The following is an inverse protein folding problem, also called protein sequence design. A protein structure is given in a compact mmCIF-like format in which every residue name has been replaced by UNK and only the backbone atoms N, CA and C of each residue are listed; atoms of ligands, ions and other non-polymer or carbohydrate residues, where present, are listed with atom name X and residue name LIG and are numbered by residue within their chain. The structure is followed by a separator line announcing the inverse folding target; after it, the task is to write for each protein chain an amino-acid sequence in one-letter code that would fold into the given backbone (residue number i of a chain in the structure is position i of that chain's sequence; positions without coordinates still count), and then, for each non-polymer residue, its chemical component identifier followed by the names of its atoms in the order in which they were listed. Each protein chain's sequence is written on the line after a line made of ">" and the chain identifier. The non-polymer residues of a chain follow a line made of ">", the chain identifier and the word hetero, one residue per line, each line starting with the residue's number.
data_IF_341272313629
#
_entry.id   IF_341272313629
#
_cell.length_a   1.000
_cell.length_b   1.000
_cell.length_c   1.000
_cell.angle_alpha   90.00
_cell.angle_beta   90.00
_cell.angle_gamma   90.00
#
_symmetry.space_group_name_H-M   'P 1'
#
loop_
_entity.id
_entity.type
_entity.pdbx_description
1 polymer ?
#
# COMPACT_ATOMS: atom_id res chain seq x y z
N UNK A 1 -3.44 -4.72 25.54
CA UNK A 1 -2.89 -5.20 24.75
C UNK A 1 -3.70 -6.99 24.75
N UNK A 2 -4.55 -7.54 23.83
CA UNK A 2 -5.25 -8.13 24.20
C UNK A 2 -3.93 -9.64 22.52
N UNK A 3 -3.68 -10.77 23.49
CA UNK A 3 -2.85 -11.68 22.30
C UNK A 3 -3.57 -13.06 21.94
N UNK A 4 -3.05 -13.60 20.85
CA UNK A 4 -3.33 -14.67 20.11
C UNK A 4 -2.48 -15.23 19.37
N UNK A 5 -2.46 -16.46 19.39
CA UNK A 5 -2.04 -17.52 18.34
C UNK A 5 -3.17 -17.99 17.59
N UNK A 6 -2.73 -17.60 16.52
CA UNK A 6 -3.95 -17.97 15.34
C UNK A 6 -3.45 -19.10 14.17
N UNK A 7 -4.10 -20.44 14.20
CA UNK A 7 -3.55 -21.51 13.70
C UNK A 7 -4.38 -20.76 12.31
N UNK A 8 -3.84 -21.97 11.67
CA UNK A 8 -4.83 -22.34 10.16
C UNK A 8 -5.71 -23.78 11.05
N UNK A 9 -7.31 -23.46 10.02
CA UNK A 9 -8.19 -24.68 10.75
C UNK A 9 -7.85 -25.68 9.55
N UNK A 10 -7.40 -25.57 8.56
CA UNK A 10 -7.38 -26.48 7.07
C UNK A 10 -6.13 -27.21 7.70
N UNK A 11 -5.06 -26.95 8.59
CA UNK A 11 -4.21 -27.92 8.52
C UNK A 11 -4.12 -28.32 10.84
N UNK A 12 -5.24 -28.35 10.97
CA UNK A 12 -5.93 -28.79 12.10
C UNK A 12 -5.21 -27.88 13.15
N UNK A 13 -4.44 -26.42 12.87
CA UNK A 13 -3.72 -25.73 14.08
C UNK A 13 -4.77 -24.50 14.55
N UNK A 14 -4.64 -25.32 16.07
CA UNK A 14 -5.44 -24.50 16.54
C UNK A 14 -5.39 -23.24 17.33
N UNK A 15 -6.43 -22.39 17.55
CA UNK A 15 -6.44 -21.58 17.82
C UNK A 15 -6.21 -21.07 19.33
N UNK A 16 -5.26 -20.30 20.00
CA UNK A 16 -5.24 -19.93 21.59
C UNK A 16 -5.17 -18.34 21.59
N UNK A 17 -5.82 -18.29 22.41
CA UNK A 17 -6.46 -16.56 22.80
C UNK A 17 -5.39 -16.47 24.53
N UNK A 18 -5.15 -15.03 24.98
CA UNK A 18 -4.70 -14.90 26.12
C UNK A 18 -6.64 -14.49 26.98
N UNK A 19 -5.93 -14.84 28.19
CA UNK A 19 -7.27 -14.70 29.49
C UNK A 19 -7.17 -13.76 30.31
N UNK A 20 -6.15 -12.62 30.45
CA UNK A 20 -6.07 -11.30 30.28
C UNK A 20 -5.40 -11.02 29.74
N UNK A 21 -5.08 -8.87 29.83
CA UNK A 21 -4.88 -8.38 29.03
C UNK A 21 -3.42 -8.07 29.61
N UNK A 22 -2.77 -8.24 28.29
CA UNK A 22 -0.62 -7.49 28.65
C UNK A 22 -1.13 -6.44 29.35
N UNK A 23 -0.25 -6.64 30.27
CA UNK A 23 0.75 -5.29 30.97
C UNK A 23 1.83 -4.78 30.42
N UNK A 24 1.98 -3.69 30.61
CA UNK A 24 3.72 -2.91 30.39
C UNK A 24 4.01 -1.88 31.27
N UNK A 25 5.28 -1.60 31.38
CA UNK A 25 5.55 -1.02 32.02
C UNK A 25 5.68 0.16 30.66
N UNK A 26 5.91 1.27 31.12
CA UNK A 26 5.49 2.77 30.43
C UNK A 26 6.94 2.50 29.56
N UNK A 27 7.62 2.47 30.10
CA UNK A 27 9.04 2.51 28.85
C UNK A 27 8.32 1.59 27.11
N UNK A 28 8.20 0.32 28.04
CA UNK A 28 8.15 -0.81 26.96
C UNK A 28 6.43 -0.49 26.75
N UNK A 29 5.75 0.12 26.95
CA UNK A 29 4.47 0.35 26.23
C UNK A 29 4.64 1.50 25.16
N UNK A 30 5.53 2.40 25.61
CA UNK A 30 5.79 3.81 24.50
C UNK A 30 6.88 2.85 23.59
N UNK A 31 7.66 2.07 23.52
CA UNK A 31 8.50 1.04 22.33
C UNK A 31 7.31 0.51 21.59
N UNK A 32 6.64 -0.39 22.23
CA UNK A 32 5.68 -0.93 21.69
C UNK A 32 4.32 -0.28 20.85
N UNK A 33 4.17 0.95 20.99
CA UNK A 33 3.17 2.08 20.34
C UNK A 33 3.85 2.77 19.34
N UNK A 34 5.23 2.63 19.40
CA UNK A 34 6.17 3.18 18.44
C UNK A 34 6.07 1.72 17.50
N UNK A 35 6.51 1.05 17.79
CA UNK A 35 6.50 -0.21 16.75
C UNK A 35 5.59 -0.77 15.66
N UNK A 36 4.28 -0.90 16.54
CA UNK A 36 2.93 -1.17 16.16
C UNK A 36 2.96 0.02 15.18
N UNK A 37 2.51 1.50 15.54
CA UNK A 37 2.43 2.50 14.23
C UNK A 37 3.07 2.97 13.27
N UNK A 38 4.77 2.59 13.33
CA UNK A 38 5.54 2.75 12.72
C UNK A 38 5.12 1.89 11.14
N UNK A 39 4.60 0.62 11.23
CA UNK A 39 4.52 -0.25 10.32
C UNK A 39 3.48 0.45 9.58
N UNK A 40 2.38 1.51 9.71
CA UNK A 40 1.49 2.03 8.73
C UNK A 40 1.37 3.29 8.26
N UNK A 41 2.54 3.65 8.17
CA UNK A 41 3.11 4.97 8.00
C UNK A 41 2.96 5.37 6.25
N UNK A 42 2.80 6.52 5.28
CA UNK A 42 2.71 6.91 4.29
C UNK A 42 1.59 5.28 3.42
N UNK A 43 0.07 4.57 4.25
CA UNK A 43 -0.66 3.94 3.50
C UNK A 43 -1.96 4.34 2.81
N UNK A 44 -2.45 4.00 1.95
CA UNK A 44 -3.84 4.30 1.33
C UNK A 44 -4.80 4.48 2.54
N UNK A 45 -5.82 5.30 2.55
CA UNK A 45 -6.83 5.02 3.49
C UNK A 45 -8.01 4.19 2.73
N UNK A 46 -8.44 3.60 3.94
CA UNK A 46 -10.02 2.53 3.60
C UNK A 46 -10.98 2.96 4.84
N UNK A 47 -11.90 2.34 4.43
CA UNK A 47 -12.77 2.20 5.59
C UNK A 47 -13.50 1.00 5.73
N UNK A 48 -14.20 0.50 6.55
CA UNK A 48 -14.85 -0.68 6.75
C UNK A 48 -16.05 -0.67 6.13
N UNK A 49 -16.71 -1.94 5.19
CA UNK A 49 -18.20 -1.85 4.32
C UNK A 49 -17.95 -3.33 4.84
N UNK A 50 -19.69 -3.45 4.32
CA UNK A 50 -20.29 -5.11 4.27
C UNK A 50 -21.26 -4.66 2.94
N UNK A 51 -21.95 -5.63 2.60
CA UNK A 51 -22.76 -6.21 1.35
C UNK A 51 -24.15 -5.50 1.52
N UNK A 52 -24.00 -5.63 2.59
CA UNK A 52 -25.62 -5.16 3.01
C UNK A 52 -25.86 -4.04 4.35
N UNK A 53 -25.29 -3.67 5.23
CA UNK A 53 -24.62 -3.10 6.29
C UNK A 53 -23.81 -3.35 7.03
N UNK A 54 -23.26 -1.74 7.49
CA UNK A 54 -21.82 -1.57 7.74
C UNK A 54 -21.85 -2.44 9.19
N UNK A 55 -23.05 -2.37 10.06
CA UNK A 55 -23.22 -3.10 11.12
C UNK A 55 -22.71 -4.91 11.29
N UNK A 56 -23.06 -5.43 10.12
CA UNK A 56 -22.69 -6.91 9.43
C UNK A 56 -21.52 -7.64 9.58
N UNK A 57 -20.96 -5.73 9.52
CA UNK A 57 -18.78 -6.30 8.99
C UNK A 57 -18.46 -6.49 10.57
N UNK A 58 -17.72 -7.67 11.12
CA UNK A 58 -17.15 -8.24 12.41
C UNK A 58 -16.54 -7.56 13.10
N UNK A 59 -15.61 -6.71 11.91
CA UNK A 59 -14.56 -5.43 12.94
C UNK A 59 -15.02 -4.62 12.96
N UNK A 60 -16.21 -3.72 12.49
CA UNK A 60 -17.09 -2.88 13.05
C UNK A 60 -17.53 -2.71 13.91
N UNK A 61 -18.19 -3.86 14.60
CA UNK A 61 -18.88 -4.25 15.82
C UNK A 61 -17.63 -4.41 16.96
N UNK A 62 -16.75 -4.75 16.84
CA UNK A 62 -15.67 -5.14 17.86
C UNK A 62 -14.75 -4.00 18.04
N UNK A 63 -14.74 -3.10 17.11
CA UNK A 63 -14.26 -2.00 17.45
C UNK A 63 -15.04 -0.83 18.09
N UNK A 64 -16.55 -1.18 17.24
CA UNK A 64 -17.86 -0.19 17.94
C UNK A 64 -17.70 -0.37 19.55
N UNK A 65 -17.09 -1.64 20.00
CA UNK A 65 -17.42 -2.15 21.26
C UNK A 65 -16.46 -1.86 22.15
N UNK A 66 -15.26 -1.82 21.76
CA UNK A 66 -13.78 -0.96 22.66
C UNK A 66 -14.04 0.00 22.53
N UNK A 67 -14.47 1.00 21.49
CA UNK A 67 -14.37 2.11 21.73
C UNK A 67 -15.20 2.89 22.33
N UNK A 68 -16.22 2.01 22.70
CA UNK A 68 -17.72 2.60 23.55
C UNK A 68 -17.34 2.16 24.99
N UNK A 69 -16.18 0.97 25.03
CA UNK A 69 -16.11 0.84 26.58
C UNK A 69 -14.75 0.15 26.18
N UNK A 70 -12.95 0.47 26.65
CA UNK A 70 -12.19 0.31 26.80
C UNK A 70 -11.88 -1.22 27.60
N UNK A 71 -12.62 -1.47 28.56
CA UNK A 71 -12.91 -3.26 28.99
C UNK A 71 -12.98 -3.72 28.51
N UNK A 72 -13.87 -3.89 27.19
CA UNK A 72 -13.76 -4.89 26.09
C UNK A 72 -13.45 -5.55 25.44
N UNK A 73 -11.87 -4.92 25.22
CA UNK A 73 -10.45 -4.99 24.29
C UNK A 73 -10.23 -6.68 24.61
N UNK A 74 -10.29 -6.99 25.65
CA UNK A 74 -10.11 -8.66 25.96
C UNK A 74 -10.77 -9.39 25.14
N UNK A 75 -12.25 -9.35 25.28
CA UNK A 75 -13.31 -10.11 25.01
C UNK A 75 -13.32 -9.55 23.46
N UNK A 76 -13.38 -9.09 22.82
CA UNK A 76 -13.35 -8.48 21.38
C UNK A 76 -12.06 -9.12 21.15
N UNK A 77 -11.09 -8.61 21.28
CA UNK A 77 -9.44 -9.05 21.20
C UNK A 77 -9.98 -10.81 20.80
N UNK A 78 -10.05 -11.39 21.67
CA UNK A 78 -10.29 -13.01 21.40
C UNK A 78 -11.35 -12.94 20.27
N UNK A 79 -12.38 -12.03 19.79
CA UNK A 79 -13.46 -12.55 18.89
C UNK A 79 -12.64 -12.16 17.88
N UNK A 80 -12.13 -10.97 17.71
CA UNK A 80 -11.69 -10.95 16.38
C UNK A 80 -10.84 -12.13 16.31
N UNK A 81 -9.96 -12.75 17.45
CA UNK A 81 -8.67 -14.10 16.62
C UNK A 81 -9.72 -15.21 16.23
N UNK A 82 -11.00 -14.77 16.82
CA UNK A 82 -11.68 -16.05 16.08
C UNK A 82 -12.25 -16.08 14.88
N UNK A 83 -12.63 -15.11 14.68
CA UNK A 83 -12.77 -14.47 13.22
C UNK A 83 -11.22 -15.03 12.15
N UNK A 84 -10.14 -13.98 12.45
CA UNK A 84 -9.68 -14.23 11.41
C UNK A 84 -8.86 -16.08 11.30
N UNK A 85 -9.30 -16.57 12.90
CA UNK A 85 -8.80 -18.27 12.39
C UNK A 85 -9.91 -18.98 11.50
N UNK A 86 -11.46 -18.32 11.63
CA UNK A 86 -12.56 -19.31 11.19
C UNK A 86 -12.13 -18.49 9.33
N UNK A 87 -11.20 -17.03 9.44
CA UNK A 87 -10.89 -17.04 7.96
C UNK A 87 -9.79 -17.30 7.06
N UNK A 88 -9.35 -17.91 8.38
CA UNK A 88 -7.82 -18.71 7.77
C UNK A 88 -7.96 -20.08 6.96
N UNK A 89 -9.06 -20.43 6.47
CA UNK A 89 -9.72 -21.02 5.99
C UNK A 89 -8.72 -21.98 4.32
N UNK A 90 -7.91 -21.42 3.73
CA UNK A 90 -7.10 -21.99 2.87
C UNK A 90 -5.30 -22.39 3.18
N UNK A 91 -5.36 -23.28 2.16
CA UNK A 91 -3.72 -24.30 3.00
C UNK A 91 -2.87 -23.38 3.02
N UNK A 92 -2.90 -21.94 2.37
CA UNK A 92 -1.68 -21.10 2.16
C UNK A 92 -1.37 -19.87 3.33
N UNK A 93 -2.54 -19.69 3.80
CA UNK A 93 -2.35 -19.24 5.06
C UNK A 93 -1.70 -19.20 5.59
N UNK A 94 -0.43 -18.53 6.38
CA UNK A 94 0.19 -19.05 7.49
C UNK A 94 -0.51 -18.95 8.72
N UNK A 95 -0.47 -19.89 9.66
CA UNK A 95 -0.59 -19.19 11.33
C UNK A 95 0.44 -18.36 11.83
N UNK A 96 0.14 -17.70 12.89
CA UNK A 96 1.02 -16.38 13.22
C UNK A 96 0.67 -16.07 14.82
N UNK A 97 1.44 -14.66 15.21
CA UNK A 97 1.01 -14.32 16.30
C UNK A 97 0.34 -13.08 16.44
N UNK A 98 -1.28 -13.02 16.97
CA UNK A 98 -2.03 -11.89 16.71
C UNK A 98 -1.84 -11.08 17.65
N UNK A 99 -1.61 -9.28 17.88
CA UNK A 99 -1.78 -8.93 18.83
C UNK A 99 -2.78 -7.24 18.26
N UNK A 100 -3.74 -7.42 19.29
CA UNK A 100 -4.53 -6.37 19.48
C UNK A 100 -4.58 -5.39 20.30
N UNK A 101 -4.18 -3.92 20.15
CA UNK A 101 -3.80 -2.96 21.16
C UNK A 101 -4.40 -1.99 20.87
N UNK A 102 -5.31 -1.28 21.98
CA UNK A 102 -5.98 0.22 21.89
C UNK A 102 -4.83 1.00 22.11
N UNK A 103 -4.50 2.18 21.42
CA UNK A 103 -3.52 3.24 21.86
C UNK A 103 -4.87 4.52 21.33
N UNK A 104 -4.03 5.06 23.10
CA UNK A 104 -4.66 6.17 23.03
C UNK A 104 -4.08 7.83 22.67
N UNK A 105 -4.36 8.59 21.88
CA UNK A 105 -3.61 10.21 21.90
C UNK A 105 -3.49 9.88 20.75
N UNK A 106 -3.82 9.40 20.12
CA UNK A 106 -3.98 9.50 18.45
C UNK A 106 -4.56 10.44 17.75
N UNK A 107 -3.36 11.81 17.12
CA UNK A 107 -4.05 13.02 16.65
C UNK A 107 -4.73 12.97 15.02
N UNK A 108 -5.78 13.02 14.78
CA UNK A 108 -6.31 13.66 13.09
C UNK A 108 -6.85 14.47 13.62
N UNK A 109 -6.49 15.18 12.37
CA UNK A 109 -7.33 16.47 12.03
C UNK A 109 -7.16 17.87 12.69
N UNK A 110 -5.94 17.39 14.06
CA UNK A 110 -5.72 18.35 15.45
C UNK A 110 -6.62 17.88 16.60
N UNK A 111 -7.09 16.72 16.82
CA UNK A 111 -8.33 16.11 17.42
C UNK A 111 -7.43 14.82 18.00
N UNK A 112 -7.29 14.87 19.27
CA UNK A 112 -6.60 13.55 19.96
C UNK A 112 -7.73 12.16 20.25
N UNK A 113 -7.23 11.23 19.20
CA UNK A 113 -8.33 9.78 19.08
C UNK A 113 -7.94 8.64 19.65
N UNK A 114 -8.40 7.90 19.92
CA UNK A 114 -8.00 6.34 20.00
C UNK A 114 -8.03 5.77 18.75
N UNK A 115 -7.07 4.89 18.68
CA UNK A 115 -7.00 3.76 17.15
C UNK A 115 -6.76 2.47 17.82
N UNK A 116 -7.42 1.29 17.51
CA UNK A 116 -7.12 -0.14 17.72
C UNK A 116 -5.85 -0.68 16.44
N UNK A 117 -4.79 -1.19 17.34
CA UNK A 117 -3.96 -1.99 16.12
C UNK A 117 -4.41 -3.08 15.90
N UNK A 118 -4.51 -4.04 14.88
CA UNK A 118 -4.16 -5.23 15.05
C UNK A 118 -3.54 -5.76 13.98
N UNK A 119 -2.18 -6.47 14.52
CA UNK A 119 -1.17 -7.00 14.12
C UNK A 119 -1.02 -8.49 13.87
N UNK A 120 -0.72 -8.72 12.67
CA UNK A 120 -0.26 -10.27 12.21
C UNK A 120 1.48 -10.82 12.48
N UNK A 121 1.97 -11.24 13.07
CA UNK A 121 3.61 -11.77 12.44
C UNK A 121 3.20 -13.19 12.34
N UNK A 122 3.61 -13.89 10.89
CA UNK A 122 3.77 -15.04 10.49
C UNK A 122 4.97 -15.74 10.87
N UNK A 123 6.02 -14.80 10.77
CA UNK A 123 7.46 -15.28 10.58
C UNK A 123 8.06 -14.40 11.90
N UNK A 124 9.17 -15.59 12.77
CA UNK A 124 10.01 -15.28 13.51
C UNK A 124 11.62 -15.11 13.10
N UNK A 125 12.19 -14.23 13.78
CA UNK A 125 13.69 -14.43 13.44
C UNK A 125 14.88 -14.45 14.93
N UNK A 126 15.25 -15.30 14.38
CA UNK A 126 16.61 -15.29 15.74
C UNK A 126 17.26 -14.24 16.54
N UNK A 127 17.41 -14.41 17.86
CA UNK A 127 17.99 -13.32 18.47
C UNK A 127 18.51 -14.11 19.17
N UNK A 128 20.25 -13.37 19.41
CA UNK A 128 20.81 -13.65 20.58
C UNK A 128 20.63 -13.55 21.88
N UNK A 129 20.71 -13.89 23.19
CA UNK A 129 20.95 -13.48 24.35
C UNK A 129 22.01 -13.87 24.73
N UNK A 130 22.77 -13.11 25.70
CA UNK A 130 23.86 -13.33 26.84
C UNK A 130 22.87 -13.29 28.05
N UNK A 131 23.11 -13.81 29.03
CA UNK A 131 22.57 -14.02 30.21
C UNK A 131 23.94 -14.67 31.52
N UNK A 132 23.61 -14.29 32.68
CA UNK A 132 24.26 -14.89 33.37
C UNK A 132 23.50 -15.73 34.20
N UNK A 133 24.20 -17.40 34.07
CA UNK A 133 24.49 -18.63 34.44
C UNK A 133 25.03 -18.61 36.08
N UNK A 134 24.59 -19.43 36.58
CA UNK A 134 25.52 -19.82 37.79
C UNK A 134 26.69 -19.27 37.89
N UNK A 135 27.35 -18.12 37.67
CA UNK A 135 28.72 -16.98 37.59
C UNK A 135 29.30 -17.13 36.33
N UNK A 136 28.52 -17.79 35.36
CA UNK A 136 29.24 -17.95 33.96
C UNK A 136 28.11 -17.02 33.00
N UNK A 137 28.74 -16.57 31.66
CA UNK A 137 28.21 -16.00 30.69
C UNK A 137 27.63 -17.06 29.62
N UNK A 138 26.57 -17.39 29.54
CA UNK A 138 26.11 -18.52 28.54
C UNK A 138 25.33 -17.50 27.81
N UNK A 139 25.79 -17.95 26.06
CA UNK A 139 24.60 -17.28 25.04
C UNK A 139 23.75 -18.40 24.19
N UNK A 140 22.59 -17.89 24.54
CA UNK A 140 21.39 -18.30 24.28
C UNK A 140 20.71 -18.29 22.75
N UNK A 141 19.82 -18.77 21.88
CA UNK A 141 19.41 -18.07 20.66
C UNK A 141 17.71 -18.63 20.95
N UNK A 142 17.37 -17.17 21.16
CA UNK A 142 16.01 -16.92 20.96
C UNK A 142 14.91 -17.01 20.28
N UNK A 143 13.63 -16.93 19.56
CA UNK A 143 13.07 -16.88 18.44
C UNK A 143 11.49 -15.74 19.09
N UNK A 144 11.76 -14.57 18.11
CA UNK A 144 11.03 -13.28 18.48
C UNK A 144 10.19 -12.78 17.17
N UNK A 145 9.34 -11.81 17.72
CA UNK A 145 8.55 -11.36 17.06
C UNK A 145 9.69 -10.01 16.37
N UNK A 146 9.99 -9.94 14.94
CA UNK A 146 10.51 -8.61 14.31
C UNK A 146 9.78 -7.19 14.38
N UNK A 147 9.67 -6.34 15.27
CA UNK A 147 8.80 -5.40 14.74
C UNK A 147 8.38 -4.45 13.56
N UNK A 148 9.55 -4.72 12.84
CA UNK A 148 9.97 -3.63 11.61
C UNK A 148 9.63 -4.86 10.40
N UNK A 149 9.22 -6.25 10.65
CA UNK A 149 8.92 -7.18 9.64
C UNK A 149 7.81 -7.45 10.24
N UNK A 150 6.55 -7.04 10.70
CA UNK A 150 5.06 -7.91 10.66
C UNK A 150 4.61 -7.73 9.34
N UNK A 151 4.01 -8.92 9.35
CA UNK A 151 3.81 -9.80 7.97
C UNK A 151 2.08 -8.59 7.72
N UNK A 152 1.27 -8.56 8.75
CA UNK A 152 -0.19 -8.03 7.98
C UNK A 152 -0.74 -7.08 9.39
N UNK A 153 -1.06 -6.14 9.06
CA UNK A 153 -1.66 -5.06 9.74
C UNK A 153 -2.67 -4.34 9.64
N UNK A 154 -3.65 -3.94 10.37
CA UNK A 154 -4.79 -3.53 10.40
C UNK A 154 -5.30 -2.08 11.79
N UNK A 155 -5.17 -0.81 11.35
CA UNK A 155 -4.59 0.48 12.19
C UNK A 155 -6.46 0.83 11.78
N UNK A 156 -7.30 0.37 13.08
CA UNK A 156 -8.63 1.41 12.92
C UNK A 156 -9.12 2.14 13.76
N UNK A 157 -8.82 3.55 13.32
CA UNK A 157 -9.02 4.94 14.46
C UNK A 157 -10.32 5.10 14.25
N UNK A 158 -10.84 5.59 15.41
CA UNK A 158 -11.96 5.94 16.07
C UNK A 158 -12.33 7.72 15.69
N UNK A 159 -11.92 7.49 14.09
CA UNK A 159 -12.47 9.03 13.38
C UNK A 159 -13.95 8.51 12.28
N UNK A 160 -14.64 9.25 12.05
CA UNK A 160 -15.47 8.47 10.76
C UNK A 160 -16.12 7.68 10.94
N UNK A 161 -16.66 7.11 11.98
CA UNK A 161 -17.84 5.79 12.48
C UNK A 161 -18.79 5.97 11.35
N UNK A 162 -19.71 6.26 11.09
CA UNK A 162 -20.60 6.76 10.41
C UNK A 162 -20.09 6.01 8.62
N UNK A 163 -18.99 6.10 7.79
CA UNK A 163 -18.72 5.78 7.01
C UNK A 163 -17.24 4.65 7.07
N UNK A 164 -17.48 3.27 7.95
CA UNK A 164 -16.33 2.76 8.21
C UNK A 164 -15.40 2.98 8.83
N UNK A 165 -15.41 3.82 10.12
CA UNK A 165 -13.97 4.16 10.13
C UNK A 165 -12.77 4.26 9.12
N UNK A 166 -11.52 5.44 9.83
CA UNK A 166 -10.34 5.73 9.18
C UNK A 166 -9.43 4.66 9.22
N UNK A 167 -9.30 4.08 8.54
CA UNK A 167 -8.20 2.59 8.50
C UNK A 167 -6.71 2.63 7.52
N UNK A 168 -6.25 2.06 8.02
CA UNK A 168 -4.82 2.22 7.40
C UNK A 168 -4.57 0.10 7.32
N UNK A 169 -4.21 -0.20 6.61
CA UNK A 169 -4.01 -1.79 6.51
C UNK A 169 -2.93 -1.95 5.42
N UNK A 170 -2.27 -3.05 5.51
CA UNK A 170 -1.32 -3.92 4.52
C UNK A 170 -1.50 -5.06 5.22
N UNK A 171 -0.83 -5.99 3.81
CA UNK A 171 -0.52 -7.13 3.76
C UNK A 171 1.11 -7.47 2.86
N UNK A 172 1.78 -7.85 4.00
CA UNK A 172 3.30 -7.90 2.72
C UNK A 172 3.32 -9.32 2.26
N UNK A 173 2.35 -10.35 2.47
CA UNK A 173 2.19 -11.70 2.59
C UNK A 173 2.57 -12.20 0.65
N UNK A 174 2.42 -11.31 -0.12
CA UNK A 174 2.33 -11.39 -1.69
C UNK A 174 1.54 -12.81 -1.75
N UNK A 175 0.39 -12.47 -2.59
CA UNK A 175 -0.69 -13.35 -3.59
C UNK A 175 -1.87 -13.83 -3.00
N UNK A 176 -2.26 -13.43 -1.18
CA UNK A 176 -3.28 -13.64 -0.41
C UNK A 176 -4.32 -12.02 -0.23
N UNK A 177 -3.64 -11.22 -0.49
CA UNK A 177 -4.06 -10.01 0.05
C UNK A 177 -5.30 -9.63 -0.30
N UNK A 178 -6.49 -10.36 -1.04
CA UNK A 178 -7.66 -10.19 -0.96
C UNK A 178 -8.36 -10.83 0.71
N UNK A 179 -7.44 -12.11 0.83
CA UNK A 179 -7.98 -12.73 2.58
C UNK A 179 -8.46 -11.64 3.59
N UNK A 180 -6.45 -10.95 3.31
CA UNK A 180 -6.51 -10.10 4.87
C UNK A 180 -7.77 -9.16 4.39
N UNK A 181 -7.42 -7.91 3.65
CA UNK A 181 -8.14 -7.17 3.35
C UNK A 181 -9.74 -7.04 2.91
N UNK A 182 -10.17 -8.14 2.18
CA UNK A 182 -11.53 -8.38 1.93
C UNK A 182 -12.62 -9.45 2.32
N UNK A 183 -11.75 -10.40 3.18
CA UNK A 183 -12.22 -11.58 3.41
C UNK A 183 -11.97 -11.34 5.38
N UNK A 184 -11.42 -10.59 5.29
CA UNK A 184 -11.19 -10.77 7.36
C UNK A 184 -11.28 -9.29 7.80
N UNK A 185 -10.77 -8.45 7.03
CA UNK A 185 -11.52 -6.78 7.52
C UNK A 185 -12.60 -6.62 7.14
N UNK A 186 -12.50 -6.74 5.50
CA UNK A 186 -13.97 -6.18 5.04
C UNK A 186 -13.97 -4.98 4.84
N UNK A 187 -12.52 -4.00 4.53
CA UNK A 187 -12.35 -2.99 4.04
C UNK A 187 -12.17 -2.72 2.43
N UNK A 188 -12.54 -1.29 2.02
CA UNK A 188 -12.43 -0.77 0.25
C UNK A 188 -11.61 0.05 0.71
N UNK A 189 -11.03 0.55 -0.43
CA UNK A 189 -10.00 2.29 -0.50
C UNK A 189 -11.02 3.23 -0.21
N UNK A 190 -11.11 4.61 0.34
CA UNK A 190 -11.47 5.19 0.31
C UNK A 190 -10.88 6.26 -1.08
N UNK A 191 -12.47 6.81 -1.38
CA UNK A 191 -11.90 6.92 -3.27
C UNK A 191 -11.84 8.67 -2.80
N UNK A 192 -11.33 9.20 -2.18
CA UNK A 192 -10.25 10.74 -1.83
C UNK A 192 -9.66 11.21 -2.96
N UNK A 193 -9.36 12.67 -3.01
CA UNK A 193 -8.74 13.46 -4.38
C UNK A 193 -7.11 12.54 -3.75
N UNK A 194 -6.49 12.32 -3.40
CA UNK A 194 -5.07 11.71 -3.02
C UNK A 194 -5.03 10.24 -3.42
N UNK A 195 -6.16 9.54 -3.38
CA UNK A 195 -6.11 8.50 -4.15
C UNK A 195 -6.40 8.19 -5.41
N UNK A 196 -7.44 9.30 -5.91
CA UNK A 196 -8.10 9.25 -7.25
C UNK A 196 -6.52 10.08 -7.89
N UNK A 197 -5.32 11.10 -7.66
CA UNK A 197 -4.69 11.69 -8.47
C UNK A 197 -3.43 10.54 -8.51
N UNK A 198 -3.59 9.29 -7.17
CA UNK A 198 -2.62 8.41 -7.36
C UNK A 198 -2.55 7.56 -8.15
N UNK A 199 -4.15 7.11 -8.03
CA UNK A 199 -4.49 5.84 -9.36
C UNK A 199 -4.58 6.41 -10.93
N UNK A 200 -4.90 7.60 -11.31
CA UNK A 200 -4.45 8.32 -12.54
C UNK A 200 -3.65 8.25 -13.01
N UNK A 201 -2.25 8.58 -11.61
CA UNK A 201 -0.93 8.74 -12.41
C UNK A 201 -0.35 7.67 -12.67
N UNK A 202 -1.16 6.00 -11.31
CA UNK A 202 -0.56 4.60 -12.28
C UNK A 202 -0.94 4.20 -13.10
N UNK A 203 -2.55 5.14 -13.69
CA UNK A 203 -2.81 4.20 -15.04
C UNK A 203 -2.51 4.85 -16.00
N UNK A 204 -1.53 6.10 -16.00
CA UNK A 204 -1.22 6.87 -16.70
C UNK A 204 -0.25 5.97 -17.27
N UNK A 205 1.15 5.89 -15.98
CA UNK A 205 1.99 5.05 -16.43
C UNK A 205 2.22 4.03 -17.34
N UNK A 206 1.40 2.88 -16.43
CA UNK A 206 0.80 1.62 -16.98
C UNK A 206 0.53 1.43 -18.12
N UNK A 207 -0.37 2.50 -18.70
CA UNK A 207 -0.70 2.56 -20.35
C UNK A 207 0.29 3.21 -21.19
N UNK A 208 1.05 3.72 -20.98
CA UNK A 208 2.19 4.09 -21.72
C UNK A 208 3.33 3.15 -21.44
N UNK A 209 3.37 2.37 -20.81
CA UNK A 209 4.44 1.47 -20.52
C UNK A 209 3.51 -0.02 -21.66
N UNK A 210 2.64 -0.28 -21.52
CA UNK A 210 2.19 -1.55 -21.45
C UNK A 210 0.89 -1.78 -22.52
N UNK A 211 -0.13 0.05 -22.17
CA UNK A 211 -1.47 -0.37 -22.97
C UNK A 211 -1.45 0.32 -24.50
N UNK A 212 -0.02 1.40 -24.94
CA UNK A 212 0.11 1.80 -26.32
C UNK A 212 0.50 0.62 -27.25
N UNK A 213 0.23 0.74 -28.60
CA UNK A 213 1.00 0.15 -29.71
C UNK A 213 2.27 -0.87 -29.72
N UNK A 214 1.85 -1.88 -30.18
CA UNK A 214 2.82 -3.03 -30.24
C UNK A 214 3.90 -1.91 -31.22
N UNK A 215 5.17 -2.01 -31.09
CA UNK A 215 5.93 -1.38 -31.65
C UNK A 215 6.43 -0.08 -31.40
N UNK A 216 5.41 1.33 -30.22
CA UNK A 216 5.61 2.19 -30.02
C UNK A 216 6.84 2.31 -29.60
N UNK A 217 7.42 3.66 -30.29
CA UNK A 217 8.62 3.80 -30.18
C UNK A 217 8.92 4.64 -27.99
N UNK A 218 9.98 3.45 -27.64
CA UNK A 218 10.42 3.97 -26.07
C UNK A 218 10.08 5.58 -25.94
N UNK A 219 10.16 6.67 -26.69
CA UNK A 219 10.42 7.88 -26.47
C UNK A 219 8.70 8.02 -26.46
N UNK A 220 8.33 8.19 -27.39
CA UNK A 220 6.82 8.20 -27.30
C UNK A 220 5.70 7.83 -26.06
N UNK A 221 6.28 6.48 -25.34
CA UNK A 221 5.61 6.02 -24.28
C UNK A 221 6.14 7.05 -23.35
N UNK A 222 7.32 7.50 -23.07
CA UNK A 222 8.64 8.23 -22.53
C UNK A 222 7.37 9.79 -22.27
N UNK A 223 7.23 10.09 -23.16
CA UNK A 223 6.44 11.30 -23.46
C UNK A 223 4.75 11.26 -23.58
N UNK A 224 4.42 10.39 -23.31
CA UNK A 224 2.82 10.44 -22.93
C UNK A 224 3.06 10.63 -21.42
N UNK A 225 3.80 9.31 -20.72
CA UNK A 225 4.03 9.07 -19.28
C UNK A 225 4.34 10.51 -19.01
N UNK A 226 5.08 11.11 -19.20
CA UNK A 226 5.92 12.80 -18.78
C UNK A 226 4.12 13.76 -19.32
N UNK A 227 3.59 13.58 -20.05
CA UNK A 227 2.30 14.51 -20.42
C UNK A 227 1.78 14.45 -19.13
N UNK A 228 0.99 13.18 -19.23
CA UNK A 228 0.13 12.63 -18.01
C UNK A 228 0.59 13.19 -16.65
N UNK A 229 1.78 13.03 -16.15
CA UNK A 229 1.99 13.31 -14.84
C UNK A 229 2.45 14.95 -15.10
N UNK A 230 2.74 15.49 -15.80
CA UNK A 230 3.00 16.88 -16.27
C UNK A 230 1.47 17.56 -15.64
N UNK A 231 0.43 17.11 -16.48
CA UNK A 231 -0.94 17.57 -16.15
C UNK A 231 -1.52 17.51 -14.92
N UNK A 232 -1.51 16.24 -14.29
CA UNK A 232 -1.59 16.57 -13.21
C UNK A 232 -0.72 17.49 -11.87
N UNK A 233 0.64 17.75 -12.37
CA UNK A 233 1.34 18.46 -11.58
C UNK A 233 1.20 19.78 -12.00
N UNK A 234 0.19 20.15 -12.65
CA UNK A 234 0.04 22.03 -13.11
C UNK A 234 -1.60 22.17 -13.15
N UNK A 235 -2.47 21.26 -12.83
CA UNK A 235 -3.73 21.22 -12.84
C UNK A 235 -3.98 21.09 -11.32
N UNK A 236 -5.43 22.66 -10.96
CA UNK A 236 -5.54 22.02 -9.21
C UNK A 236 -6.81 21.12 -9.75
N UNK A 237 -7.43 21.15 -10.86
CA UNK A 237 -8.76 19.90 -10.85
C UNK A 237 -8.62 19.39 -11.94
N UNK A 238 -8.54 17.82 -11.46
CA UNK A 238 -8.66 16.65 -12.93
C UNK A 238 -10.04 16.91 -14.03
N UNK A 239 -10.23 16.87 -15.15
CA UNK A 239 -10.98 17.15 -15.96
C UNK A 239 -10.53 15.56 -17.21
N UNK A 240 -11.46 14.72 -16.96
CA UNK A 240 -10.72 13.83 -17.77
C UNK A 240 -10.79 13.95 -19.34
N UNK A 241 -11.91 14.67 -19.81
CA UNK A 241 -12.37 15.41 -21.33
C UNK A 241 -10.91 16.35 -21.69
N UNK A 242 -10.61 17.06 -20.95
CA UNK A 242 -9.49 17.77 -20.89
C UNK A 242 -8.13 17.36 -20.93
N UNK A 243 -8.32 16.36 -19.91
CA UNK A 243 -6.98 15.37 -20.02
C UNK A 243 -6.39 14.58 -21.26
N UNK A 244 -7.57 14.37 -21.90
CA UNK A 244 -7.86 13.14 -23.00
C UNK A 244 -6.93 14.51 -24.18
N UNK A 245 -7.55 15.19 -24.41
CA UNK A 245 -7.10 16.36 -24.88
C UNK A 245 -5.74 16.67 -25.34
N UNK A 246 -5.63 17.19 -23.73
CA UNK A 246 -4.13 18.31 -23.51
C UNK A 246 -3.03 17.00 -23.28
N UNK A 247 -2.68 15.69 -22.90
CA UNK A 247 -2.28 14.73 -22.41
C UNK A 247 -2.03 13.66 -23.66
N UNK A 248 -2.97 13.17 -24.17
CA UNK A 248 -2.71 11.96 -24.95
C UNK A 248 -3.05 12.90 -26.58
N UNK A 249 -4.07 13.60 -26.71
CA UNK A 249 -3.75 14.09 -28.05
C UNK A 249 -4.49 13.40 -29.30
N UNK A 250 -4.19 12.27 -29.88
CA UNK A 250 -4.15 11.48 -30.62
C UNK A 250 -5.92 10.85 -30.82
N UNK A 251 -6.38 11.02 -31.15
CA UNK A 251 -8.09 10.07 -31.56
C UNK A 251 -7.69 8.51 -31.26
N UNK A 252 -6.95 8.31 -31.59
CA UNK A 252 -6.55 6.93 -31.61
C UNK A 252 -5.85 6.18 -30.30
N UNK A 253 -5.05 7.03 -29.53
CA UNK A 253 -4.16 7.14 -28.27
C UNK A 253 -5.86 7.38 -27.33
N UNK A 254 -6.63 8.08 -27.48
CA UNK A 254 -7.73 8.35 -26.55
C UNK A 254 -8.36 7.11 -26.68
N UNK A 255 -8.89 6.80 -27.39
CA UNK A 255 -9.75 5.58 -27.41
C UNK A 255 -8.92 4.41 -27.04
N UNK A 256 -7.77 4.22 -27.28
CA UNK A 256 -6.78 2.87 -26.44
C UNK A 256 -7.14 3.29 -24.89
N UNK A 257 -6.60 4.43 -24.42
CA UNK A 257 -6.88 4.55 -23.20
C UNK A 257 -8.01 4.42 -22.13
N UNK A 258 -8.95 4.82 -22.97
CA UNK A 258 -10.65 4.47 -22.22
C UNK A 258 -10.53 2.86 -22.11
N UNK A 259 -10.49 2.22 -22.76
CA UNK A 259 -10.43 0.81 -23.32
C UNK A 259 -9.31 -0.06 -22.05
N UNK A 260 -7.87 0.73 -22.05
CA UNK A 260 -7.20 0.48 -20.96
C UNK A 260 -7.76 0.66 -19.62
N UNK A 261 -8.16 1.78 -19.37
CA UNK A 261 -8.92 2.09 -18.14
C UNK A 261 -10.16 1.22 -17.80
N UNK A 262 -11.07 0.87 -18.40
CA UNK A 262 -12.33 0.17 -18.28
C UNK A 262 -11.32 -1.33 -17.76
N UNK A 263 -10.35 -1.60 -18.15
CA UNK A 263 -10.18 -3.09 -17.83
C UNK A 263 -8.81 -2.46 -16.48
N UNK A 264 -8.69 -1.68 -16.04
CA UNK A 264 -7.63 -1.39 -15.27
C UNK A 264 -9.03 -0.78 -14.03
N UNK A 265 -10.09 -0.64 -14.31
CA UNK A 265 -10.96 -0.66 -12.74
C UNK A 265 -11.70 -1.70 -12.67
N UNK A 266 -11.58 -2.61 -13.77
CA UNK A 266 -12.34 -3.57 -13.54
C UNK A 266 -11.39 -4.61 -12.88
N UNK A 267 -10.11 -4.78 -13.29
CA UNK A 267 -8.79 -5.50 -12.11
C UNK A 267 -8.68 -4.70 -10.80
N UNK A 268 -9.12 -3.76 -10.45
CA UNK A 268 -8.83 -3.19 -9.33
C UNK A 268 -10.21 -2.78 -8.27
N UNK A 269 -11.70 -3.23 -9.17
CA UNK A 269 -12.65 -3.64 -8.26
C UNK A 269 -13.26 -2.27 -8.30
N UNK A 270 -12.82 -0.95 -8.69
CA UNK A 270 -13.25 0.03 -8.28
C UNK A 270 -13.36 1.31 -9.61
N UNK A 271 -14.34 2.26 -9.68
CA UNK A 271 -14.23 2.89 -10.73
C UNK A 271 -13.77 4.36 -10.45
N UNK A 272 -12.93 4.89 -11.05
CA UNK A 272 -12.38 6.34 -11.13
C UNK A 272 -13.43 7.00 -11.55
N UNK A 273 -13.35 8.58 -10.81
CA UNK A 273 -14.13 9.87 -10.84
C UNK A 273 -13.27 10.18 -12.00
N UNK A 274 -14.08 10.86 -12.99
CA UNK A 274 -13.97 11.67 -14.20
C UNK A 274 -13.41 13.40 -13.58
N UNK A 275 -13.64 13.66 -12.47
CA UNK A 275 -13.35 15.05 -12.47
C UNK A 275 -13.14 15.62 -10.81
N UNK A 276 -11.76 15.60 -10.05
CA UNK A 276 -11.63 15.49 -8.84
C UNK A 276 -10.64 16.29 -8.48
N UNK A 277 -10.54 16.91 -7.74
CA UNK A 277 -9.49 17.79 -7.06
C UNK A 277 -7.95 17.33 -7.20
N UNK A 278 -7.02 17.73 -7.61
CA UNK A 278 -5.78 16.88 -7.87
C UNK A 278 -5.19 17.35 -6.33
N UNK A 279 -4.74 16.28 -5.79
CA UNK A 279 -3.33 16.19 -4.71
C UNK A 279 -2.10 16.37 -4.94
N UNK A 280 -1.88 17.54 -5.28
CA UNK A 280 -0.52 17.96 -5.17
C UNK A 280 1.15 17.03 -4.69
N UNK A 281 0.42 16.40 -3.38
CA UNK A 281 1.41 16.25 -3.07
C UNK A 281 1.40 14.71 -3.53
N UNK A 282 0.73 13.73 -4.33
CA UNK A 282 0.59 12.90 -4.92
C UNK A 282 1.11 12.88 -5.84
N UNK A 283 0.63 13.65 -6.74
CA UNK A 283 1.27 14.26 -8.05
C UNK A 283 2.70 14.74 -8.37
N UNK A 284 3.53 15.32 -7.51
CA UNK A 284 4.65 15.33 -6.92
C UNK A 284 5.24 13.92 -7.17
N UNK A 285 4.98 13.09 -6.21
CA UNK A 285 5.67 12.23 -5.51
C UNK A 285 5.05 10.86 -7.03
N UNK A 286 4.14 10.70 -8.07
CA UNK A 286 4.38 10.23 -9.18
C UNK A 286 4.99 11.39 -10.09
N UNK A 287 5.69 12.44 -9.97
CA UNK A 287 6.83 12.87 -10.70
C UNK A 287 8.17 12.31 -10.50
N UNK A 288 8.15 12.34 -9.31
CA UNK A 288 9.15 11.57 -8.94
C UNK A 288 10.25 10.23 -8.52
N UNK A 289 8.66 9.39 -9.42
CA UNK A 289 8.74 7.83 -9.18
C UNK A 289 8.49 7.70 -10.58
N UNK A 290 8.67 8.91 -11.85
CA UNK A 290 8.77 8.42 -13.02
C UNK A 290 10.20 8.64 -13.42
N UNK A 291 10.46 6.72 -13.84
CA UNK A 291 11.54 6.52 -14.26
C UNK A 291 11.79 5.55 -15.45
N UNK A 292 12.27 6.10 -16.33
CA UNK A 292 12.38 5.27 -18.00
C UNK A 292 13.62 4.62 -17.73
N UNK A 293 13.36 3.38 -18.60
CA UNK A 293 14.51 2.59 -18.90
C UNK A 293 14.38 2.31 -20.26
N UNK A 294 15.91 2.59 -21.05
CA UNK A 294 15.72 1.94 -22.80
C UNK A 294 17.18 0.68 -22.41
N UNK A 295 16.65 -0.24 -22.72
CA UNK A 295 17.43 -1.44 -23.30
C UNK A 295 17.72 -1.85 -24.95
N UNK A 296 19.16 -1.34 -24.92
CA UNK A 296 19.67 -1.49 -26.13
C UNK A 296 20.05 -3.31 -26.07
N UNK A 297 19.95 -3.83 -27.34
CA UNK A 297 19.59 -5.36 -28.02
C UNK A 297 21.86 -5.61 -27.58
N UNK A 298 22.77 -4.58 -27.84
CA UNK A 298 23.88 -4.75 -27.46
C UNK A 298 24.42 -4.75 -25.59
N UNK A 299 23.16 -4.84 -25.14
CA UNK A 299 23.65 -5.11 -23.61
C UNK A 299 23.54 -4.20 -22.68
N UNK A 300 23.63 -2.83 -23.71
CA UNK A 300 23.28 -1.70 -22.63
C UNK A 300 21.95 -1.14 -22.06
N UNK A 301 21.60 -1.05 -20.88
CA UNK A 301 20.52 -0.45 -20.17
C UNK A 301 20.72 0.87 -20.05
N UNK A 302 20.06 2.19 -20.20
CA UNK A 302 20.39 3.32 -19.92
C UNK A 302 18.72 3.37 -18.98
N UNK A 303 18.76 4.50 -17.48
CA UNK A 303 18.37 4.66 -16.69
C UNK A 303 18.00 6.22 -16.73
N UNK A 304 16.66 6.50 -16.89
CA UNK A 304 16.60 8.11 -16.87
C UNK A 304 15.79 8.65 -15.65
N UNK A 305 16.29 9.82 -15.41
CA UNK A 305 15.51 10.76 -13.91
C UNK A 305 14.10 11.14 -14.33
N UNK A 306 12.88 11.40 -13.69
CA UNK A 306 11.54 11.96 -13.99
C UNK A 306 12.05 13.73 -14.80
N UNK A 307 13.06 14.59 -14.52
CA UNK A 307 13.58 15.52 -15.08
C UNK A 307 14.17 15.53 -16.09
N UNK A 308 15.10 13.96 -16.58
CA UNK A 308 15.37 14.08 -17.87
C UNK A 308 14.30 13.70 -19.10
N UNK A 309 13.57 12.80 -18.42
CA UNK A 309 12.16 12.53 -19.69
C UNK A 309 11.44 13.85 -19.92
N UNK A 310 11.13 14.86 -18.37
CA UNK A 310 10.25 15.92 -18.78
C UNK A 310 11.16 16.86 -20.34
N UNK A 311 12.08 16.78 -20.13
CA UNK A 311 13.19 17.52 -21.32
C UNK A 311 13.84 16.61 -22.58
N UNK A 312 13.26 15.05 -22.60
CA UNK A 312 13.72 14.17 -23.53
C UNK A 312 14.03 14.59 -24.48
N UNK A 313 13.24 15.24 -25.69
CA UNK A 313 13.68 16.25 -26.56
C UNK A 313 14.48 17.01 -26.95
N UNK A 314 15.14 17.84 -25.37
CA UNK A 314 16.15 18.82 -25.57
C UNK A 314 16.98 17.71 -25.24
N UNK A 315 17.67 16.64 -24.90
CA UNK A 315 19.01 16.04 -24.31
C UNK A 315 19.19 15.04 -25.03
N UNK A 316 17.97 14.03 -26.01
CA UNK A 316 18.14 13.25 -26.37
C UNK A 316 17.97 13.11 -28.04
N UNK A 317 19.10 12.33 -28.78
CA UNK A 317 18.69 12.61 -30.52
C UNK A 317 19.05 11.17 -30.12
N UNK A 318 18.57 10.57 -31.26
CA UNK A 318 17.89 9.40 -32.39
C UNK A 318 18.09 9.63 -33.41
N UNK A 319 18.66 8.19 -33.87
CA UNK A 319 18.72 8.39 -35.74
C UNK A 319 19.79 6.75 -36.47
N UNK A 320 19.23 6.50 -37.14
CA UNK A 320 20.04 5.62 -38.09
C UNK A 320 21.54 6.20 -38.79
N UNK A 321 22.45 5.39 -38.79
CA UNK A 321 23.60 5.64 -38.88
C UNK A 321 24.25 4.55 -40.29
N UNK A 322 24.11 5.26 -41.31
CA UNK A 322 23.77 4.40 -42.59
C UNK A 322 25.20 3.75 -42.86
N UNK A 323 26.71 4.47 -42.35
CA UNK A 323 27.61 3.04 -42.80
C UNK A 323 28.20 2.59 -41.97
N UNK A 324 27.66 1.97 -40.35
CA UNK A 324 27.36 1.40 -39.45
C UNK A 324 26.03 0.63 -39.46
N UNK A 325 25.47 0.85 -40.52
CA UNK A 325 23.61 0.29 -40.64
C UNK A 325 23.15 -0.38 -39.26
N UNK A 326 23.38 0.33 -38.75
CA UNK A 326 22.25 0.93 -36.71
C UNK A 326 21.93 1.93 -36.45
N UNK A 327 21.22 2.22 -35.90
CA UNK A 327 19.99 2.76 -35.01
C UNK A 327 21.20 3.40 -33.62
N UNK A 328 21.08 4.92 -33.77
CA UNK A 328 22.02 5.24 -32.14
C UNK A 328 21.29 6.32 -31.74
N UNK A 329 21.74 6.48 -30.08
CA UNK A 329 21.02 7.35 -29.90
C UNK A 329 22.00 8.34 -28.53
N UNK A 330 22.23 9.49 -29.24
CA UNK A 330 22.58 10.16 -28.32
C UNK A 330 21.96 11.12 -27.71
N UNK A 331 23.19 11.41 -25.99
CA UNK A 331 22.54 12.08 -25.29
C UNK A 331 23.50 13.51 -25.05
N UNK A 332 23.15 14.51 -24.81
CA UNK A 332 23.56 15.81 -24.83
C UNK A 332 23.77 16.50 -23.05
N UNK A 333 25.12 16.54 -22.81
CA UNK A 333 25.35 16.52 -21.27
C UNK A 333 25.79 18.12 -21.01
N UNK A 334 26.53 18.35 -19.98
CA UNK A 334 27.55 19.74 -19.59
C UNK A 334 27.88 19.45 -19.30
N UNK A 335 28.26 18.29 -17.73
CA UNK A 335 29.31 17.58 -17.03
C UNK A 335 28.82 16.34 -17.16
N UNK A 336 29.88 15.34 -16.62
CA UNK A 336 29.91 14.13 -15.70
C UNK A 336 30.05 14.57 -14.20
N UNK A 337 28.90 13.71 -13.83
CA UNK A 337 28.88 14.28 -12.09
C UNK A 337 29.61 13.08 -11.16
#
# INVERSE_FOLDING_TARGET
>A
MSLAKVGNPMRNEPLRTSQALCRFKEDEAELLTHCFLKCFKSLELHSLTHHTDLEKNELFEYASAIFGDNNQLLEAGANIARHLHAKSNHPNIKSGDLCVALIDDIVVSGEATQAISIVKSESKVPFLQISERDGDLVLTTEQGIYPEKIDKGCLIINHGKADGYSIYLFDKGGGSTQFWIRDFVGAKPVTNDDYLTKRYAELCVQFAEEGMEDGALQEDRMAVASKAISYLNDTDEFDLDEFEMTALGEPDRVQKFKEYKENFEEEHGQSLKEKFSVSKKEAEKAGNRLKSKMKLDVGVTMQFSSGFVHEADRFMERGYDEDKRMEYVKIYFNSEI
#
